data_IF_999802600187
#
_entry.id   IF_999802600187
#
_cell.length_a   1.000
_cell.length_b   1.000
_cell.length_c   1.000
_cell.angle_alpha   90.00
_cell.angle_beta   90.00
_cell.angle_gamma   90.00
#
_symmetry.space_group_name_H-M   'P 1'
#
loop_
_entity.id
_entity.type
_entity.pdbx_description
1 polymer ?
#
# COMPACT_ATOMS: atom_id res chain seq x y z
N UNK A 1 -5.57 0.81 1.37
CA UNK A 1 -6.18 1.73 2.04
C UNK A 1 -5.87 1.45 3.49
N UNK A 2 -6.34 2.43 3.99
CA UNK A 2 -5.92 2.57 5.60
C UNK A 2 -6.74 1.71 6.36
N UNK A 3 -6.38 1.27 7.26
CA UNK A 3 -7.20 0.49 8.39
C UNK A 3 -7.99 1.66 9.28
N UNK A 4 -9.54 1.60 9.04
CA UNK A 4 -10.30 2.20 9.42
C UNK A 4 -10.70 1.60 11.00
N UNK A 5 -10.63 -0.02 10.98
CA UNK A 5 -10.47 -0.20 12.54
C UNK A 5 -10.07 -1.59 12.72
N UNK A 6 -10.01 -2.40 13.94
CA UNK A 6 -9.41 -3.87 14.05
C UNK A 6 -10.24 -4.21 15.37
N UNK A 7 -11.23 -5.10 15.61
CA UNK A 7 -11.31 -5.44 16.40
C UNK A 7 -11.21 -6.99 16.67
N UNK A 8 -10.66 -7.21 17.97
CA UNK A 8 -10.06 -8.53 18.20
C UNK A 8 -11.14 -9.30 19.19
N UNK A 9 -12.12 -10.13 18.19
CA UNK A 9 -13.06 -10.74 18.61
C UNK A 9 -12.30 -11.75 20.09
N UNK A 10 -13.48 -12.21 21.24
CA UNK A 10 -12.84 -13.53 22.00
C UNK A 10 -12.87 -14.73 20.92
N UNK A 11 -11.28 -15.48 21.07
CA UNK A 11 -11.24 -16.58 20.45
C UNK A 11 -10.25 -16.48 19.53
N UNK A 12 -9.21 -15.61 19.92
CA UNK A 12 -8.28 -14.72 18.62
C UNK A 12 -8.15 -14.73 17.51
N UNK A 13 -9.60 -14.21 16.36
CA UNK A 13 -9.43 -14.24 15.27
C UNK A 13 -9.29 -12.63 15.62
N UNK A 14 -8.85 -11.86 14.64
CA UNK A 14 -8.67 -10.24 14.61
C UNK A 14 -9.28 -10.31 12.88
N UNK A 15 -10.82 -9.17 13.25
CA UNK A 15 -11.53 -8.62 12.24
C UNK A 15 -10.65 -7.31 11.95
N UNK A 16 -10.26 -6.96 10.52
CA UNK A 16 -9.48 -5.85 10.21
C UNK A 16 -10.69 -5.12 9.28
N UNK A 17 -10.91 -3.89 9.91
CA UNK A 17 -11.89 -2.98 8.42
C UNK A 17 -11.38 -1.84 8.02
N UNK A 18 -11.34 -1.66 6.76
CA UNK A 18 -10.42 -0.59 5.97
C UNK A 18 -11.82 0.28 5.90
N UNK A 19 -11.37 1.42 4.99
CA UNK A 19 -12.11 2.49 4.56
C UNK A 19 -12.62 1.84 3.19
N UNK A 20 -14.07 3.26 3.21
CA UNK A 20 -14.63 2.81 1.80
C UNK A 20 -13.95 3.65 0.51
N UNK A 21 -13.75 2.21 -0.82
CA UNK A 21 -12.79 3.13 -1.71
C UNK A 21 -14.13 3.80 -2.53
N UNK A 22 -12.90 4.76 -3.38
CA UNK A 22 -13.73 5.36 -4.57
C UNK A 22 -14.16 4.28 -5.67
N UNK A 23 -15.36 4.25 -6.59
CA UNK A 23 -15.92 3.36 -7.08
C UNK A 23 -14.70 3.20 -8.54
N UNK A 24 -14.76 1.90 -8.02
CA UNK A 24 -13.96 0.95 -9.04
C UNK A 24 -14.41 -0.24 -9.53
N UNK A 25 -13.78 -0.50 -10.62
CA UNK A 25 -14.32 -1.65 -11.63
C UNK A 25 -13.86 -3.30 -10.26
N UNK A 26 -14.74 -4.17 -10.61
CA UNK A 26 -14.49 -5.53 -9.38
C UNK A 26 -13.05 -6.17 -9.57
N UNK A 27 -12.59 -6.40 -11.22
CA UNK A 27 -11.55 -6.90 -11.17
C UNK A 27 -9.85 -6.19 -10.52
N UNK A 28 -10.29 -4.56 -10.06
CA UNK A 28 -9.31 -4.05 -9.31
C UNK A 28 -9.54 -4.44 -7.74
N UNK A 29 -10.10 -4.94 -7.46
CA UNK A 29 -10.75 -5.44 -5.73
C UNK A 29 -9.55 -6.74 -5.09
N UNK A 30 -8.50 -6.48 -4.07
CA UNK A 30 -7.56 -6.59 -3.63
C UNK A 30 -7.37 -6.62 -2.32
N UNK A 31 -6.99 -7.53 -1.78
CA UNK A 31 -6.38 -8.18 0.25
C UNK A 31 -5.44 -9.23 -0.24
N UNK A 32 -4.39 -8.79 0.89
CA UNK A 32 -3.70 -10.18 1.49
C UNK A 32 -3.33 -10.13 2.82
N UNK A 33 -3.00 -11.51 3.08
CA UNK A 33 -3.08 -12.23 4.34
C UNK A 33 -1.54 -12.89 4.42
N UNK A 34 -0.68 -12.32 5.33
CA UNK A 34 0.23 -12.83 5.62
C UNK A 34 1.65 -12.28 6.39
N UNK A 35 2.82 -12.59 6.89
CA UNK A 35 4.06 -12.30 7.26
C UNK A 35 4.48 -11.59 6.83
N UNK A 36 4.32 -10.19 6.06
CA UNK A 36 5.09 -9.09 5.39
C UNK A 36 5.66 -7.72 6.31
N UNK A 37 6.46 -7.76 6.19
CA UNK A 37 7.46 -6.59 6.34
C UNK A 37 7.31 -5.72 4.87
N UNK A 38 6.88 -4.37 5.87
CA UNK A 38 7.16 -3.19 4.63
C UNK A 38 8.34 -2.70 4.72
N UNK A 39 8.86 -2.08 3.37
CA UNK A 39 9.66 -1.04 2.89
C UNK A 39 8.98 0.15 2.57
N UNK A 40 8.80 1.06 3.22
CA UNK A 40 8.40 2.07 3.49
C UNK A 40 8.82 3.47 2.80
N UNK A 41 8.46 4.06 1.62
CA UNK A 41 9.19 5.18 1.42
C UNK A 41 8.29 6.51 0.97
N UNK A 42 8.53 7.89 0.15
CA UNK A 42 7.49 8.88 -0.07
C UNK A 42 7.53 9.04 -0.66
N UNK A 43 6.75 9.47 -1.65
CA UNK A 43 6.68 10.51 -2.89
C UNK A 43 7.27 12.26 -2.72
N UNK A 44 7.51 12.84 -3.84
CA UNK A 44 8.06 14.14 -3.76
C UNK A 44 6.54 14.69 -2.94
N UNK A 45 5.47 14.55 -3.04
CA UNK A 45 4.54 14.91 -2.65
C UNK A 45 4.10 14.66 -1.09
N UNK A 46 4.81 13.89 -0.33
CA UNK A 46 4.66 13.51 0.90
C UNK A 46 3.80 12.04 1.25
N UNK A 47 3.39 11.42 -0.08
CA UNK A 47 2.38 10.30 0.04
C UNK A 47 3.61 9.04 0.19
N UNK A 48 2.82 8.55 1.42
CA UNK A 48 3.13 6.97 1.56
C UNK A 48 2.98 6.12 1.00
N UNK A 49 4.29 5.14 0.42
CA UNK A 49 4.11 4.34 -0.72
C UNK A 49 4.93 2.92 0.05
N UNK A 50 4.52 1.78 -0.02
CA UNK A 50 5.16 0.56 0.72
C UNK A 50 5.42 -0.73 -0.23
N UNK A 51 6.46 -0.85 -0.43
CA UNK A 51 6.92 -2.20 -0.79
C UNK A 51 6.39 -3.33 0.56
N UNK A 52 5.60 -4.28 -0.26
CA UNK A 52 5.29 -5.31 1.24
C UNK A 52 6.31 -6.64 0.74
N UNK A 53 6.91 -7.18 1.40
CA UNK A 53 7.85 -9.06 1.02
C UNK A 53 8.31 -9.65 2.29
N UNK A 54 8.40 -10.68 1.92
CA UNK A 54 8.81 -11.81 2.67
C UNK A 54 9.91 -11.19 3.11
N UNK A 55 10.53 -11.71 4.60
CA UNK A 55 11.58 -11.27 5.56
C UNK A 55 12.92 -12.12 4.51
N UNK A 56 12.98 -12.82 3.82
CA UNK A 56 13.63 -13.95 3.18
C UNK A 56 14.32 -12.39 1.88
N UNK A 57 13.13 -12.13 1.23
CA UNK A 57 13.45 -11.38 -0.10
C UNK A 57 13.52 -9.66 0.42
N UNK A 58 13.74 -8.87 1.55
CA UNK A 58 13.87 -8.14 2.09
C UNK A 58 14.84 -7.29 0.94
N UNK A 59 15.85 -7.80 1.08
CA UNK A 59 16.97 -7.06 -0.09
C UNK A 59 16.91 -7.06 -1.56
N UNK A 60 15.84 -8.23 -1.71
CA UNK A 60 15.92 -7.99 -3.29
C UNK A 60 14.75 -6.92 -3.38
N UNK A 61 13.56 -6.79 -2.64
CA UNK A 61 12.54 -5.62 -2.32
C UNK A 61 13.22 -4.16 -2.64
N UNK A 62 14.81 -3.80 -2.28
CA UNK A 62 15.34 -2.73 -1.91
C UNK A 62 15.22 -1.69 -3.52
N UNK A 63 15.41 -2.16 -4.46
CA UNK A 63 15.41 -1.81 -6.09
C UNK A 63 13.87 -1.13 -6.21
N UNK A 64 12.75 -1.94 -5.70
CA UNK A 64 11.62 -1.98 -6.13
C UNK A 64 10.98 -0.36 -5.79
N UNK A 65 11.65 -1.04 -3.86
CA UNK A 65 11.15 0.59 -3.29
C UNK A 65 12.26 1.96 -3.14
N UNK A 66 13.41 1.57 -3.89
CA UNK A 66 14.03 2.86 -4.61
C UNK A 66 13.76 3.52 -5.92
N UNK A 67 12.82 2.39 -6.68
CA UNK A 67 12.58 2.83 -7.92
C UNK A 67 11.32 3.72 -8.25
N UNK A 68 10.38 3.14 -7.32
CA UNK A 68 8.69 3.17 -7.25
C UNK A 68 8.32 4.73 -7.18
N UNK A 69 9.03 5.45 -5.96
CA UNK A 69 8.47 6.97 -5.29
C UNK A 69 8.93 7.61 -6.73
N UNK A 70 10.52 7.82 -7.72
CA UNK A 70 10.67 7.93 -8.50
C UNK A 70 9.61 7.97 -9.69
N UNK A 71 9.66 7.02 -10.02
CA UNK A 71 8.66 6.64 -11.18
C UNK A 71 6.86 7.06 -11.01
N UNK A 72 6.78 6.60 -9.74
CA UNK A 72 5.17 7.47 -9.38
C UNK A 72 5.17 8.91 -9.65
N UNK A 73 5.94 9.64 -9.31
CA UNK A 73 6.14 11.33 -9.64
C UNK A 73 6.42 11.48 -10.70
N UNK A 74 7.05 10.64 -11.71
CA UNK A 74 7.09 10.70 -13.46
C UNK A 74 5.63 10.69 -13.80
N UNK A 75 4.70 9.74 -13.15
CA UNK A 75 3.66 9.42 -13.98
C UNK A 75 2.35 10.77 -13.73
N UNK A 76 2.91 10.92 -12.47
CA UNK A 76 1.70 12.47 -12.33
C UNK A 76 1.67 13.33 -13.10
N UNK A 77 3.22 13.77 -13.05
CA UNK A 77 3.89 14.76 -13.97
C UNK A 77 3.32 14.20 -15.40
N UNK A 78 3.25 13.18 -15.97
CA UNK A 78 3.54 13.07 -17.52
C UNK A 78 1.49 13.10 -17.97
N UNK A 79 0.68 12.51 -16.52
CA UNK A 79 -0.45 12.33 -16.80
C UNK A 79 -1.42 13.35 -16.14
N UNK A 80 -1.00 14.75 -15.48
CA UNK A 80 -1.62 15.53 -15.44
C UNK A 80 -2.58 15.45 -14.54
N UNK A 81 -2.13 13.79 -13.94
CA UNK A 81 -3.66 13.34 -12.59
C UNK A 81 -2.41 13.18 -11.12
N UNK A 82 -3.49 13.68 -10.09
CA UNK A 82 -3.13 13.57 -8.85
C UNK A 82 -4.38 12.48 -8.31
N UNK A 83 -3.10 11.52 -7.59
CA UNK A 83 -3.58 10.41 -6.75
C UNK A 83 -3.83 11.06 -5.28
N UNK A 84 -5.20 11.49 -4.92
CA UNK A 84 -5.07 11.80 -3.32
C UNK A 84 -5.53 10.40 -2.27
N UNK A 85 -5.14 10.63 -1.12
CA UNK A 85 -5.03 9.87 -0.10
C UNK A 85 -6.59 10.01 0.59
N UNK A 86 -7.47 8.61 0.77
CA UNK A 86 -8.35 8.55 1.43
C UNK A 86 -8.13 8.25 3.43
#
# INVERSE_FOLDING_TARGET
MPKSGQKRRSEGVVTTTFHETPPMSTYLLAFAIGELLPLEMRTERNLPLAVWTHPEDFLSARFAANFSPVMFDRMEDELESTVEVL
#
